data_IF_411607501740
#
_entry.id   IF_411607501740
#
_cell.length_a   1.000
_cell.length_b   1.000
_cell.length_c   1.000
_cell.angle_alpha   90.00
_cell.angle_beta   90.00
_cell.angle_gamma   90.00
#
_symmetry.space_group_name_H-M   'P 1'
#
loop_
_entity.id
_entity.type
_entity.pdbx_description
1 polymer ?
#
# COMPACT_ATOMS: atom_id res chain seq x y z
N UNK A 1 -1.64 -22.68 -0.74
CA UNK A 1 -1.10 -21.21 -1.05
C UNK A 1 -2.26 -20.20 -1.09
N UNK A 2 -1.57 -18.97 0.07
CA UNK A 2 -2.22 -18.27 0.53
C UNK A 2 -2.12 -16.63 -0.84
N UNK A 3 -3.40 -16.68 -0.86
CA UNK A 3 -3.90 -15.60 -1.89
C UNK A 3 -3.84 -14.02 -0.99
N UNK A 4 -3.20 -12.44 -1.37
CA UNK A 4 -3.46 -11.59 -0.43
C UNK A 4 -2.92 -11.52 0.41
N UNK A 5 -2.14 -12.22 0.67
CA UNK A 5 -1.04 -11.62 2.11
C UNK A 5 -0.60 -10.76 2.05
N UNK A 6 -0.53 -9.79 2.41
CA UNK A 6 0.62 -8.53 2.94
C UNK A 6 1.90 -8.88 3.89
N UNK A 7 2.95 -8.23 3.03
CA UNK A 7 4.08 -8.08 3.82
C UNK A 7 3.81 -7.98 5.66
N UNK A 8 2.73 -7.30 5.75
CA UNK A 8 2.93 -6.90 7.27
C UNK A 8 2.52 -8.07 8.11
N UNK A 9 1.84 -9.13 7.83
CA UNK A 9 1.56 -10.70 8.24
C UNK A 9 2.56 -11.79 8.37
N UNK A 10 3.75 -11.43 7.12
CA UNK A 10 4.48 -12.22 6.88
C UNK A 10 5.07 -12.98 8.01
N UNK A 11 6.04 -12.14 8.84
CA UNK A 11 7.05 -12.30 10.37
C UNK A 11 6.50 -13.18 11.05
N UNK A 12 4.92 -12.68 11.32
CA UNK A 12 3.91 -13.23 11.89
C UNK A 12 3.78 -14.85 12.22
N UNK A 13 3.61 -14.76 10.52
CA UNK A 13 2.86 -16.49 10.01
C UNK A 13 4.07 -17.34 9.89
N UNK A 14 5.42 -17.07 9.55
CA UNK A 14 6.48 -17.59 9.59
C UNK A 14 6.85 -17.97 11.37
N UNK A 15 7.10 -17.15 11.82
CA UNK A 15 6.89 -17.05 13.61
C UNK A 15 6.44 -18.22 14.27
N UNK A 16 4.51 -18.32 13.58
CA UNK A 16 4.25 -19.41 13.65
C UNK A 16 4.60 -20.41 12.91
N UNK A 17 5.18 -20.91 12.10
CA UNK A 17 5.54 -21.96 11.31
C UNK A 17 4.22 -22.50 10.16
N UNK A 18 3.39 -20.95 9.79
CA UNK A 18 1.92 -21.68 9.22
C UNK A 18 2.42 -21.19 7.55
N UNK A 19 4.16 -20.67 7.55
CA UNK A 19 3.96 -21.36 6.13
C UNK A 19 5.42 -21.84 5.64
N UNK A 20 5.41 -22.19 4.61
CA UNK A 20 6.79 -23.11 3.76
C UNK A 20 7.11 -22.65 3.42
N UNK A 21 8.47 -22.43 2.91
CA UNK A 21 9.39 -22.04 2.04
C UNK A 21 9.09 -22.34 0.32
N UNK A 22 9.34 -21.47 -0.05
CA UNK A 22 9.04 -22.07 -1.80
C UNK A 22 10.30 -22.57 -2.57
N UNK A 23 9.53 -23.50 -3.15
CA UNK A 23 10.30 -24.41 -3.96
C UNK A 23 10.66 -24.00 -5.06
N UNK A 24 11.94 -23.10 -5.56
CA UNK A 24 11.51 -21.97 -6.33
C UNK A 24 11.61 -22.59 -7.96
N UNK A 25 12.18 -24.20 -7.73
CA UNK A 25 12.44 -25.02 -9.16
C UNK A 25 10.69 -24.66 -10.05
N UNK A 26 9.75 -24.67 -8.77
CA UNK A 26 8.28 -24.78 -9.43
C UNK A 26 7.80 -23.09 -9.61
N UNK A 27 8.44 -22.20 -9.49
CA UNK A 27 8.96 -20.87 -10.28
C UNK A 27 9.25 -20.74 -11.04
N UNK A 28 9.27 -21.06 -12.50
CA UNK A 28 9.63 -20.71 -13.01
C UNK A 28 10.00 -19.52 -13.78
N UNK A 29 8.97 -18.75 -13.71
CA UNK A 29 8.82 -17.62 -14.50
C UNK A 29 8.57 -16.31 -12.99
N UNK A 30 9.76 -16.97 -11.70
CA UNK A 30 9.70 -15.76 -11.21
C UNK A 30 10.95 -14.35 -11.86
N UNK A 31 11.68 -14.81 -13.06
CA UNK A 31 12.18 -13.71 -13.73
C UNK A 31 11.68 -12.57 -14.48
N UNK A 32 10.10 -12.88 -14.09
CA UNK A 32 9.45 -11.88 -15.10
C UNK A 32 9.01 -10.98 -13.33
N UNK A 33 9.22 -11.47 -12.55
CA UNK A 33 8.89 -10.42 -11.31
C UNK A 33 9.83 -8.98 -11.27
N UNK A 34 9.07 -8.07 -11.11
CA UNK A 34 9.55 -6.97 -10.96
C UNK A 34 10.85 -6.30 -9.86
N UNK A 35 12.14 -5.76 -10.74
CA UNK A 35 13.30 -6.72 -10.43
C UNK A 35 13.81 -6.18 -8.54
N UNK A 36 12.95 -5.24 -8.58
CA UNK A 36 12.79 -4.85 -6.77
C UNK A 36 11.93 -5.58 -5.66
N UNK A 37 11.25 -6.36 -6.46
CA UNK A 37 10.31 -7.53 -5.63
C UNK A 37 11.16 -8.95 -5.73
N UNK A 38 12.15 -9.47 -6.18
CA UNK A 38 12.34 -10.56 -6.75
C UNK A 38 13.32 -10.65 -5.22
N UNK A 39 13.99 -9.38 -4.85
CA UNK A 39 14.31 -9.95 -3.11
C UNK A 39 14.11 -8.65 -2.59
N UNK A 40 12.52 -8.59 -2.08
CA UNK A 40 11.83 -7.72 -1.49
C UNK A 40 12.34 -7.31 0.41
N UNK A 41 12.40 -6.22 0.72
CA UNK A 41 12.72 -6.38 2.10
C UNK A 41 12.26 -6.82 3.10
N UNK A 42 11.13 -7.20 2.96
CA UNK A 42 9.87 -7.71 3.94
C UNK A 42 10.36 -9.65 4.01
N UNK A 43 10.95 -10.27 3.08
CA UNK A 43 10.79 -11.65 2.62
C UNK A 43 12.65 -11.97 1.30
N UNK A 44 13.65 -11.17 2.14
CA UNK A 44 14.59 -11.46 1.86
C UNK A 44 15.24 -12.59 0.91
N UNK A 45 15.45 -12.39 -0.50
CA UNK A 45 15.99 -13.88 -1.17
C UNK A 45 14.61 -14.48 -1.45
N UNK A 46 13.28 -13.78 -1.38
CA UNK A 46 11.85 -14.21 -1.87
C UNK A 46 12.00 -15.73 -1.59
N UNK A 47 12.43 -15.99 0.68
CA UNK A 47 12.17 -17.42 0.50
C UNK A 47 10.55 -17.58 0.76
N UNK A 48 9.41 -17.13 1.61
CA UNK A 48 8.26 -17.24 1.04
C UNK A 48 7.06 -16.86 0.42
N UNK A 49 7.40 -16.23 0.13
CA UNK A 49 6.80 -15.06 -1.18
C UNK A 49 7.03 -15.24 -2.53
N UNK A 50 5.78 -14.96 -3.38
CA UNK A 50 6.00 -14.18 -5.03
C UNK A 50 4.94 -13.38 -4.86
N UNK A 51 5.64 -12.24 -5.38
CA UNK A 51 4.80 -10.76 -5.36
C UNK A 51 3.37 -11.26 -6.33
N UNK A 52 2.19 -10.89 -6.65
CA UNK A 52 0.76 -10.71 -7.23
C UNK A 52 0.35 -9.78 -7.90
N UNK A 53 0.07 -8.55 -6.55
CA UNK A 53 -0.44 -7.33 -7.19
C UNK A 53 0.36 -6.26 -6.49
N UNK A 54 0.68 -5.15 -6.66
CA UNK A 54 1.40 -4.24 -5.97
C UNK A 54 0.30 -3.02 -6.45
N UNK A 55 -0.38 -1.90 -5.62
CA UNK A 55 -0.80 -0.93 -5.61
C UNK A 55 -0.51 0.09 -4.81
N UNK A 56 -0.95 1.44 -4.96
CA UNK A 56 -1.01 2.48 -3.78
C UNK A 56 -2.14 2.82 -3.85
N UNK A 57 -2.76 3.48 -2.57
CA UNK A 57 -3.73 4.48 -2.46
C UNK A 57 -3.32 5.95 -3.07
N UNK A 58 -4.80 6.52 -3.15
CA UNK A 58 -4.64 7.54 -3.35
C UNK A 58 -5.78 8.50 -3.63
N UNK A 59 -6.36 9.26 -4.57
CA UNK A 59 -7.74 9.82 -4.22
C UNK A 59 -8.43 9.40 -5.77
N UNK A 60 -9.39 9.07 -5.83
CA UNK A 60 -10.46 9.07 -6.88
C UNK A 60 -11.40 9.96 -6.66
N UNK A 61 -11.82 10.42 -7.82
CA UNK A 61 -13.36 11.49 -8.35
C UNK A 61 -13.75 11.23 -8.58
N UNK A 62 -15.32 11.89 -9.33
CA UNK A 62 -16.22 11.97 -10.08
C UNK A 62 -15.75 12.85 -11.43
N UNK A 63 -15.55 12.35 -12.45
CA UNK A 63 -15.24 12.96 -13.66
C UNK A 63 -16.67 13.99 -13.82
N UNK A 64 -17.67 13.34 -13.96
CA UNK A 64 -18.91 13.50 -13.99
C UNK A 64 -19.31 14.95 -12.96
N UNK A 65 -18.63 15.19 -12.10
CA UNK A 65 -18.74 16.18 -11.19
C UNK A 65 -18.09 17.11 -10.93
N UNK A 66 -18.61 18.50 -10.68
CA UNK A 66 -17.93 19.82 -10.17
C UNK A 66 -16.59 19.22 -8.79
N UNK A 67 -15.79 18.69 -9.30
CA UNK A 67 -14.38 18.80 -8.47
C UNK A 67 -13.09 19.42 -9.24
N UNK A 68 -12.80 20.49 -8.27
CA UNK A 68 -11.83 21.25 -8.91
C UNK A 68 -10.40 20.11 -8.85
N UNK A 69 -9.73 20.04 -10.05
CA UNK A 69 -8.75 19.17 -9.73
C UNK A 69 -7.38 19.63 -9.46
N UNK A 70 -7.13 21.37 -9.30
CA UNK A 70 -5.95 22.09 -9.11
C UNK A 70 -5.81 21.77 -7.77
N UNK A 71 -6.62 21.10 -6.71
CA UNK A 71 -6.31 20.96 -5.36
C UNK A 71 -5.55 19.45 -5.03
N UNK A 72 -5.32 18.32 -6.11
CA UNK A 72 -4.45 17.59 -6.29
C UNK A 72 -3.05 17.54 -6.81
N UNK A 73 -2.60 18.82 -6.92
CA UNK A 73 -1.67 19.12 -7.45
C UNK A 73 -0.44 19.39 -6.74
N UNK A 74 0.81 18.84 -6.62
CA UNK A 74 2.10 19.14 -5.07
C UNK A 74 1.68 18.03 -4.11
N UNK A 75 2.11 18.38 -3.10
CA UNK A 75 2.19 17.50 -1.71
C UNK A 75 0.97 17.36 -1.18
N UNK A 76 0.23 18.39 -1.40
CA UNK A 76 -1.33 18.80 -0.63
C UNK A 76 -2.33 18.47 -1.24
N UNK A 77 -2.39 17.35 -2.07
CA UNK A 77 -3.63 17.11 -2.58
C UNK A 77 -4.30 16.18 -1.38
N UNK A 78 -3.62 15.91 -0.54
CA UNK A 78 -4.32 15.18 0.52
C UNK A 78 -5.31 16.20 1.73
N UNK A 79 -5.57 17.48 1.22
CA UNK A 79 -5.65 18.54 1.89
C UNK A 79 -7.16 18.48 1.83
N UNK A 80 -7.56 18.06 0.40
CA UNK A 80 -9.03 18.25 -0.24
C UNK A 80 -10.24 17.29 0.77
N UNK A 81 -9.52 16.05 1.56
CA UNK A 81 -10.02 16.13 2.66
C UNK A 81 -10.63 16.48 3.74
N UNK A 82 -9.94 17.96 4.22
CA UNK A 82 -10.47 18.85 5.13
C UNK A 82 -11.26 20.04 4.44
N UNK A 83 -11.21 20.14 2.79
CA UNK A 83 -11.90 21.21 2.24
C UNK A 83 -13.46 21.20 2.56
N UNK A 84 -13.43 22.54 3.24
CA UNK A 84 -15.26 22.70 3.59
C UNK A 84 -15.85 22.33 1.92
N UNK A 85 -15.64 23.06 1.08
CA UNK A 85 -16.24 22.57 -0.21
C UNK A 85 -16.87 21.23 -0.62
N UNK A 86 -16.37 19.92 -0.15
CA UNK A 86 -16.82 18.51 -0.52
C UNK A 86 -16.84 18.21 1.59
N UNK A 87 -17.60 18.73 1.86
CA UNK A 87 -18.36 18.31 3.09
C UNK A 87 -19.50 17.56 3.08
N UNK A 88 -19.56 16.43 3.48
CA UNK A 88 -20.86 15.42 3.22
C UNK A 88 -20.89 14.87 2.04
N UNK A 89 -19.44 14.62 1.35
CA UNK A 89 -19.20 14.06 -0.20
C UNK A 89 -18.28 13.41 -0.13
N UNK A 90 -17.24 13.64 0.80
CA UNK A 90 -16.19 12.70 0.99
C UNK A 90 -16.29 10.95 1.57
N UNK A 91 -15.46 10.20 0.72
CA UNK A 91 -15.43 8.89 1.48
C UNK A 91 -13.74 8.64 1.89
N UNK A 92 -13.74 7.49 3.11
CA UNK A 92 -12.30 6.93 3.65
C UNK A 92 -12.54 5.59 3.54
N UNK A 93 -11.62 4.67 3.08
CA UNK A 93 -11.46 3.45 3.15
C UNK A 93 -11.53 3.34 4.66
N UNK A 94 -12.09 2.42 4.97
CA UNK A 94 -12.53 1.84 6.44
C UNK A 94 -11.06 0.64 6.54
N UNK A 95 -9.83 1.63 6.57
CA UNK A 95 -8.17 1.16 6.35
C UNK A 95 -7.58 1.85 7.64
N UNK A 96 -7.26 1.24 8.72
CA UNK A 96 -6.74 1.86 9.75
C UNK A 96 -5.33 3.00 9.28
N UNK A 97 -4.42 2.41 8.56
CA UNK A 97 -3.20 2.67 8.06
C UNK A 97 -3.51 3.80 6.93
N UNK A 98 -4.10 3.68 5.96
CA UNK A 98 -4.39 4.90 5.22
C UNK A 98 -5.42 6.00 6.00
N UNK A 99 -6.26 5.20 7.13
CA UNK A 99 -6.75 7.15 8.04
C UNK A 99 -5.40 7.60 8.65
N UNK A 100 -4.59 6.82 8.92
CA UNK A 100 -3.20 7.88 10.00
C UNK A 100 -3.05 8.44 8.98
N UNK A 101 -2.16 7.33 7.40
CA UNK A 101 -0.94 7.65 6.85
C UNK A 101 -2.11 9.51 6.32
N UNK A 102 -3.10 9.82 5.94
CA UNK A 102 -3.69 10.98 5.54
C UNK A 102 -3.67 12.06 6.31
N UNK A 103 -3.67 11.73 7.55
CA UNK A 103 -3.72 12.52 8.39
C UNK A 103 -2.20 12.87 8.96
N UNK A 104 -1.03 11.83 8.89
CA UNK A 104 0.56 12.67 8.80
C UNK A 104 0.49 13.24 7.42
N UNK A 105 0.17 12.93 6.18
CA UNK A 105 0.41 13.53 4.49
C UNK A 105 -0.13 14.84 4.95
N UNK A 106 -1.25 15.27 5.59
CA UNK A 106 -1.78 16.86 5.77
C UNK A 106 -0.73 17.21 6.50
N UNK A 107 0.12 16.69 7.81
CA UNK A 107 0.83 17.51 8.66
C UNK A 107 2.20 17.67 8.04
N UNK A 108 2.32 17.23 6.76
CA UNK A 108 4.01 17.29 6.23
C UNK A 108 4.81 16.18 6.26
N UNK A 109 3.96 15.38 7.04
CA UNK A 109 5.08 13.58 7.08
C UNK A 109 4.43 12.52 6.25
N UNK A 110 5.50 12.54 5.11
CA UNK A 110 4.94 12.33 3.88
C UNK A 110 5.40 10.83 3.43
N UNK A 111 6.41 10.19 4.67
CA UNK A 111 6.60 8.78 4.72
C UNK A 111 6.25 8.09 5.89
N UNK A 112 4.89 7.03 5.22
CA UNK A 112 4.38 7.05 6.82
C UNK A 112 4.58 5.59 7.42
N UNK A 113 5.54 5.05 6.85
CA UNK A 113 6.93 4.30 7.06
C UNK A 113 8.21 4.58 7.88
N UNK A 114 8.14 5.80 8.24
CA UNK A 114 9.56 5.93 8.71
C UNK A 114 9.69 5.90 10.60
N UNK A 115 8.82 5.56 10.81
CA UNK A 115 9.42 4.60 12.19
C UNK A 115 8.74 3.39 11.94
N UNK A 116 9.61 2.41 12.29
CA UNK A 116 9.20 0.74 12.34
C UNK A 116 8.21 0.35 13.27
N UNK A 117 7.70 -0.31 13.05
CA UNK A 117 6.48 -1.05 13.80
C UNK A 117 7.46 -2.11 14.71
#
# INVERSE_FOLDING_TARGET
MILGLTDTVLARMVAAELLQPLNKTYVENFGNVIAGLRDPYYDLGAQYTVPYVIYANGIGYRTDRDVDTSVFVGDEGWNALWDSRYAGRLGVLDSYRDAISMAMFRNGVFDPNSADA
#
